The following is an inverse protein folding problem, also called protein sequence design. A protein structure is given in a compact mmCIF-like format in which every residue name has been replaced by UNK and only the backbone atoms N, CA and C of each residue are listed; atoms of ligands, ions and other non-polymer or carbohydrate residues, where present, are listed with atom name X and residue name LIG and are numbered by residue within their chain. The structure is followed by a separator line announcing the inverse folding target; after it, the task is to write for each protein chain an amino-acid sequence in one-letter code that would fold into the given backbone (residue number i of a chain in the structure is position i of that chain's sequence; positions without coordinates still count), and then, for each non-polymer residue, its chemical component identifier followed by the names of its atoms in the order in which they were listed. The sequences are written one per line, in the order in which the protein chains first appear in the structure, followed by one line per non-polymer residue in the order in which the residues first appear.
data_IF_588739717509
#
_entry.id   IF_588739717509
#
_cell.length_a   1.000
_cell.length_b   1.000
_cell.length_c   1.000
_cell.angle_alpha   90.00
_cell.angle_beta   90.00
_cell.angle_gamma   90.00
#
_symmetry.space_group_name_H-M   'P 1'
#
loop_
_entity.id
_entity.type
_entity.pdbx_description
1 polymer ?
#
# COMPACT_ATOMS: atom_id res chain seq x y z
N UNK A 1 -11.79 -18.30 8.88
CA UNK A 1 -12.12 -17.18 9.32
C UNK A 1 -13.18 -16.83 8.89
N UNK A 2 -13.94 -16.17 9.92
CA UNK A 2 -15.65 -15.73 9.46
C UNK A 2 -15.21 -14.43 9.00
N UNK A 3 -15.96 -13.56 8.24
CA UNK A 3 -16.05 -12.41 8.13
C UNK A 3 -16.90 -12.14 8.64
N UNK A 4 -17.20 -10.50 9.02
CA UNK A 4 -17.77 -9.88 9.69
C UNK A 4 -19.46 -10.04 9.71
N UNK A 5 -19.94 -10.27 8.10
CA UNK A 5 -20.96 -10.23 7.18
C UNK A 5 -21.85 -11.82 7.37
N UNK A 6 -21.02 -12.52 7.73
CA UNK A 6 -21.37 -13.62 8.49
C UNK A 6 -21.09 -14.23 9.84
N UNK A 7 -20.58 -12.99 10.51
CA UNK A 7 -20.59 -13.37 12.18
C UNK A 7 -21.70 -12.08 11.88
N UNK A 8 -22.75 -11.62 11.55
CA UNK A 8 -24.23 -11.03 11.59
C UNK A 8 -24.11 -9.82 11.91
N UNK A 9 -22.76 -9.13 12.01
CA UNK A 9 -22.75 -7.66 12.00
C UNK A 9 -23.43 -7.02 10.48
N UNK A 10 -23.83 -5.43 10.68
CA UNK A 10 -23.99 -4.61 9.98
C UNK A 10 -22.48 -3.67 10.08
N UNK A 11 -22.31 -4.28 8.50
CA UNK A 11 -20.57 -3.04 8.04
C UNK A 11 -21.29 -2.13 7.30
N UNK A 12 -21.22 -1.04 7.38
CA UNK A 12 -20.90 0.38 6.46
C UNK A 12 -19.39 0.61 6.18
N UNK A 13 -18.70 0.51 4.88
CA UNK A 13 -17.25 1.05 4.42
C UNK A 13 -17.71 2.46 3.96
N UNK A 14 -16.53 3.13 4.83
CA UNK A 14 -16.05 4.50 4.40
C UNK A 14 -15.25 4.33 3.46
N UNK A 15 -15.06 5.00 2.10
CA UNK A 15 -13.93 5.31 1.40
C UNK A 15 -13.50 6.39 0.68
N UNK A 16 -12.81 7.02 1.47
CA UNK A 16 -12.49 8.42 1.30
C UNK A 16 -12.07 8.85 -0.21
N UNK A 17 -10.91 8.23 -0.68
CA UNK A 17 -10.86 8.50 -2.23
C UNK A 17 -11.08 7.17 -3.48
N UNK A 18 -10.82 7.48 -4.52
CA UNK A 18 -10.66 6.27 -5.49
C UNK A 18 -9.29 5.77 -5.19
N UNK A 19 -10.02 4.44 -5.74
CA UNK A 19 -9.22 3.41 -4.94
C UNK A 19 -9.21 2.40 -5.76
N UNK A 20 -7.94 1.98 -6.39
CA UNK A 20 -7.05 0.87 -7.15
C UNK A 20 -7.72 -0.28 -7.20
N UNK A 21 -8.06 -1.31 -7.86
CA UNK A 21 -8.48 -2.73 -7.04
C UNK A 21 -7.64 -3.95 -7.51
N UNK A 22 -6.42 -4.24 -6.70
CA UNK A 22 -5.62 -4.97 -7.57
C UNK A 22 -6.36 -6.18 -8.03
N UNK A 23 -6.91 -6.81 -8.79
CA UNK A 23 -7.36 -8.37 -9.14
C UNK A 23 -6.36 -9.28 -8.93
N UNK A 24 -6.70 -9.48 -7.26
CA UNK A 24 -5.71 -11.23 -7.33
C UNK A 24 -6.03 -12.52 -7.84
N UNK A 25 -7.38 -12.74 -7.96
CA UNK A 25 -7.57 -13.95 -8.79
C UNK A 25 -6.87 -13.61 -10.05
N UNK A 26 -6.89 -12.83 -10.75
CA UNK A 26 -6.46 -12.52 -12.22
C UNK A 26 -4.76 -12.75 -12.05
N UNK A 27 -4.00 -12.36 -11.18
CA UNK A 27 -2.69 -12.06 -11.10
C UNK A 27 -2.75 -13.85 -10.96
N UNK A 28 -3.38 -14.19 -9.93
CA UNK A 28 -2.51 -15.54 -9.70
C UNK A 28 -3.47 -16.85 -10.77
N UNK A 29 -4.46 -16.29 -12.04
CA UNK A 29 -4.33 -16.39 -12.48
C UNK A 29 -3.43 -17.59 -13.88
N UNK A 30 -3.29 -18.94 -13.93
CA UNK A 30 -2.08 -18.98 -15.22
C UNK A 30 -2.40 -18.17 -16.61
N UNK A 31 -3.81 -17.79 -16.67
CA UNK A 31 -4.55 -17.54 -17.81
C UNK A 31 -3.99 -15.88 -18.06
N UNK A 32 -3.11 -15.32 -17.38
CA UNK A 32 -2.69 -13.94 -17.30
C UNK A 32 -1.52 -13.71 -17.84
N UNK A 33 -1.13 -14.34 -18.18
CA UNK A 33 -0.13 -14.52 -19.11
C UNK A 33 -0.28 -14.12 -20.24
N UNK A 34 -2.09 -13.83 -20.83
CA UNK A 34 -2.55 -13.98 -22.41
C UNK A 34 -4.29 -14.11 -22.11
N UNK A 35 -4.81 -13.08 -21.64
CA UNK A 35 -6.14 -13.68 -21.23
C UNK A 35 -7.20 -13.85 -22.74
N UNK A 36 -6.39 -13.51 -23.61
CA UNK A 36 -7.09 -13.24 -24.91
C UNK A 36 -6.88 -14.55 -25.85
N UNK A 37 -5.46 -14.51 -25.31
CA UNK A 37 -5.13 -16.16 -25.92
C UNK A 37 -5.45 -17.57 -25.78
N UNK A 38 -5.56 -17.54 -24.55
CA UNK A 38 -6.32 -18.95 -23.55
C UNK A 38 -7.30 -18.84 -22.97
N UNK A 39 -8.51 -17.54 -23.49
CA UNK A 39 -9.62 -17.98 -23.32
C UNK A 39 -10.32 -17.29 -24.59
N UNK A 40 -11.57 -17.93 -24.43
CA UNK A 40 -12.92 -17.40 -25.34
C UNK A 40 -12.89 -15.78 -24.99
N UNK A 41 -13.30 -15.23 -26.00
CA UNK A 41 -13.67 -13.76 -25.70
C UNK A 41 -14.37 -13.09 -25.05
N UNK A 42 -15.64 -13.44 -24.97
CA UNK A 42 -16.41 -13.39 -23.94
C UNK A 42 -16.09 -13.93 -22.45
N UNK A 43 -15.38 -14.28 -22.07
CA UNK A 43 -14.68 -14.62 -20.80
C UNK A 43 -13.49 -13.93 -20.53
N UNK A 44 -12.58 -13.15 -21.21
CA UNK A 44 -11.82 -12.64 -21.47
C UNK A 44 -12.19 -11.05 -20.85
N UNK A 45 -13.36 -10.52 -21.70
CA UNK A 45 -14.40 -9.58 -21.51
C UNK A 45 -15.04 -9.22 -20.42
N UNK A 46 -15.37 -10.69 -19.45
CA UNK A 46 -15.70 -10.49 -17.98
C UNK A 46 -15.11 -10.02 -17.23
N UNK A 47 -13.72 -10.75 -17.52
CA UNK A 47 -12.91 -10.24 -16.40
C UNK A 47 -12.41 -8.73 -16.92
N UNK A 48 -12.29 -8.42 -17.68
CA UNK A 48 -12.13 -6.44 -17.59
C UNK A 48 -13.57 -5.93 -17.24
N UNK A 49 -14.47 -6.50 -16.97
CA UNK A 49 -15.42 -5.96 -16.54
C UNK A 49 -15.93 -6.27 -15.41
N UNK A 50 -14.61 -6.58 -14.10
CA UNK A 50 -15.57 -7.90 -12.99
C UNK A 50 -15.66 -6.52 -12.02
N UNK A 51 -14.85 -5.12 -11.98
CA UNK A 51 -15.61 -4.45 -11.01
C UNK A 51 -16.78 -2.84 -11.45
N UNK A 52 -17.35 -3.63 -12.94
CA UNK A 52 -18.29 -2.68 -12.99
C UNK A 52 -19.86 -2.70 -12.18
N UNK A 53 -19.71 -4.04 -11.40
CA UNK A 53 -21.13 -4.49 -10.51
C UNK A 53 -20.85 -3.12 -9.03
N UNK A 54 -19.19 -3.33 -8.76
CA UNK A 54 -18.59 -2.87 -7.87
C UNK A 54 -18.84 -0.92 -7.88
N UNK A 55 -18.51 -0.80 -8.77
CA UNK A 55 -18.71 1.02 -9.48
C UNK A 55 -19.92 1.27 -9.32
N UNK A 56 -21.37 0.45 -9.89
CA UNK A 56 -22.68 0.97 -9.82
C UNK A 56 -23.31 0.29 -8.53
N UNK A 57 -22.67 -0.41 -7.42
CA UNK A 57 -22.61 -0.11 -6.11
C UNK A 57 -22.28 1.30 -5.67
N UNK A 58 -21.53 1.60 -5.87
CA UNK A 58 -20.99 3.07 -5.76
C UNK A 58 -19.51 3.37 -5.34
N UNK A 59 -18.87 1.89 -5.08
CA UNK A 59 -17.16 2.14 -4.81
C UNK A 59 -16.68 3.10 -6.00
N UNK A 60 -15.55 4.09 -5.50
CA UNK A 60 -15.12 4.83 -6.19
C UNK A 60 -13.50 3.98 -7.06
N UNK A 61 -14.02 3.11 -7.39
CA UNK A 61 -13.04 2.01 -8.26
C UNK A 61 -12.43 2.75 -8.98
N UNK A 62 -10.84 2.48 -8.98
CA UNK A 62 -9.92 2.69 -10.06
C UNK A 62 -9.52 1.88 -10.75
N UNK A 63 -9.94 1.53 -12.26
CA UNK A 63 -9.16 0.47 -12.97
C UNK A 63 -8.17 0.47 -13.84
N UNK A 64 -7.40 -0.21 -14.12
CA UNK A 64 -6.08 -0.31 -15.13
C UNK A 64 -6.44 0.59 -16.98
N UNK A 65 -7.97 0.47 -16.97
CA UNK A 65 -8.50 0.92 -17.98
C UNK A 65 -8.35 2.39 -18.31
N UNK A 66 -8.11 3.46 -17.09
CA UNK A 66 -8.06 4.60 -17.04
C UNK A 66 -6.37 5.16 -17.44
N UNK A 67 -6.47 6.22 -18.26
CA UNK A 67 -5.46 6.18 -18.79
C UNK A 67 -4.78 7.46 -18.31
N UNK A 68 -5.30 8.14 -17.06
CA UNK A 68 -4.96 8.94 -16.14
C UNK A 68 -4.24 8.45 -15.20
N UNK A 69 -3.69 7.21 -14.84
CA UNK A 69 -3.02 6.66 -13.75
C UNK A 69 -2.37 5.44 -14.41
N UNK A 70 -1.32 5.34 -13.39
CA UNK A 70 -0.31 4.08 -13.48
C UNK A 70 -0.26 3.37 -12.43
N UNK A 71 -0.73 2.43 -11.89
CA UNK A 71 -0.58 0.86 -10.91
C UNK A 71 0.91 1.25 -10.16
N UNK A 72 1.73 1.51 -11.06
CA UNK A 72 3.36 1.63 -10.48
C UNK A 72 3.42 3.01 -9.95
N UNK A 73 2.88 4.04 -10.08
CA UNK A 73 2.66 5.13 -9.34
C UNK A 73 2.20 4.66 -7.75
N UNK A 74 0.82 4.33 -7.87
CA UNK A 74 -0.17 4.06 -6.65
C UNK A 74 1.06 3.29 -5.89
N UNK A 75 1.84 2.31 -6.36
CA UNK A 75 2.71 1.25 -5.45
C UNK A 75 4.03 2.24 -5.40
N UNK A 76 4.65 2.34 -5.96
CA UNK A 76 6.13 2.92 -6.08
C UNK A 76 5.58 4.70 -5.02
N UNK A 77 5.06 5.47 -5.66
CA UNK A 77 5.40 7.04 -5.17
C UNK A 77 3.77 7.16 -3.89
N UNK A 78 2.52 6.73 -4.28
CA UNK A 78 1.82 6.92 -3.38
C UNK A 78 1.55 6.27 -2.09
N UNK A 79 1.96 4.85 -2.49
CA UNK A 79 1.75 3.77 -1.27
C UNK A 79 0.75 3.31 -0.59
N UNK A 80 -0.75 3.82 -1.09
CA UNK A 80 -1.32 3.91 -0.40
C UNK A 80 -2.69 4.23 -1.68
N UNK A 81 -4.04 3.68 -1.07
CA UNK A 81 -4.80 4.19 -2.48
C UNK A 81 -5.17 2.88 -3.40
N UNK A 82 -4.91 1.76 -2.88
CA UNK A 82 -5.21 -0.03 -3.46
C UNK A 82 -5.74 -0.49 -2.15
N UNK A 83 -6.40 -1.67 -3.16
CA UNK A 83 -7.26 -2.64 -2.32
C UNK A 83 -6.94 -3.78 -3.11
N UNK A 84 -6.39 -4.87 -1.87
CA UNK A 84 -6.45 -6.49 -2.29
C UNK A 84 -7.73 -7.08 -2.44
N UNK A 85 -8.52 -7.46 -3.44
CA UNK A 85 -9.79 -8.15 -3.70
C UNK A 85 -9.58 -9.37 -2.99
N UNK A 86 -9.87 -9.89 -1.92
CA UNK A 86 -10.04 -11.35 -1.35
C UNK A 86 -10.89 -12.03 -1.00
N UNK A 87 -12.66 -10.91 -1.54
CA UNK A 87 -14.30 -11.30 -1.44
C UNK A 87 -14.76 -10.42 -1.09
N UNK A 88 -14.13 -9.42 -0.42
CA UNK A 88 -14.80 -8.05 0.24
C UNK A 88 -15.91 -7.27 -1.01
N UNK A 89 -15.03 -7.12 -1.89
CA UNK A 89 -16.05 -6.13 -3.12
C UNK A 89 -17.34 -7.17 -3.42
N UNK A 90 -17.29 -8.44 -3.32
CA UNK A 90 -18.41 -9.16 -3.76
C UNK A 90 -19.47 -8.77 -2.85
N UNK A 91 -19.33 -8.31 -1.66
CA UNK A 91 -20.41 -8.46 -0.79
C UNK A 91 -21.16 -7.03 -1.02
N UNK A 92 -20.00 -6.04 -1.26
CA UNK A 92 -20.76 -4.69 -1.38
C UNK A 92 -20.94 -4.59 -2.79
N UNK A 93 -21.06 -5.50 -3.59
CA UNK A 93 -21.71 -5.17 -5.18
C UNK A 93 -23.15 -6.07 -5.17
N UNK A 94 -22.99 -7.30 -4.01
CA UNK A 94 -24.58 -7.57 -3.71
C UNK A 94 -25.12 -6.77 -2.79
N UNK A 95 -24.80 -5.95 -2.07
CA UNK A 95 -25.67 -4.75 -1.54
C UNK A 95 -25.54 -5.67 -0.09
N UNK A 96 -24.93 -6.53 0.09
CA UNK A 96 -24.73 -7.14 1.72
C UNK A 96 -24.01 -6.27 2.73
N UNK A 97 -23.27 -5.45 2.08
CA UNK A 97 -22.39 -4.17 3.08
C UNK A 97 -22.50 -3.10 2.71
N UNK A 98 -23.07 -1.88 3.24
CA UNK A 98 -23.36 -0.87 2.60
C UNK A 98 -22.23 0.25 2.57
N UNK A 99 -21.97 1.12 1.51
CA UNK A 99 -20.75 1.28 1.22
C UNK A 99 -21.10 3.45 1.35
N UNK A 100 -19.90 3.89 1.62
CA UNK A 100 -20.04 5.53 1.54
C UNK A 100 -18.95 5.86 0.41
N UNK A 101 -18.65 5.95 -0.28
CA UNK A 101 -17.58 6.31 -1.80
C UNK A 101 -17.42 7.89 -1.57
N UNK A 102 -16.53 8.31 -2.01
CA UNK A 102 -15.86 9.49 -1.64
C UNK A 102 -15.76 10.76 -0.61
N UNK A 103 -16.10 10.17 0.80
CA UNK A 103 -16.23 10.94 1.86
C UNK A 103 -15.40 10.53 2.92
N UNK A 104 -15.01 11.65 4.01
CA UNK A 104 -13.99 11.52 5.03
C UNK A 104 -15.08 11.68 6.35
N UNK A 105 -14.66 10.86 6.99
CA UNK A 105 -15.04 11.01 8.65
C UNK A 105 -14.37 12.01 8.79
N UNK A 106 -15.23 13.42 9.43
CA UNK A 106 -14.58 14.19 10.27
C UNK A 106 -14.50 14.47 11.58
N UNK A 107 -15.62 13.25 12.25
CA UNK A 107 -15.21 13.72 13.90
C UNK A 107 -16.59 12.28 14.45
N UNK A 108 -15.97 12.42 15.48
CA UNK A 108 -17.17 11.48 16.15
C UNK A 108 -18.59 11.97 16.57
N UNK A 109 -19.41 11.68 16.73
CA UNK A 109 -20.92 11.87 16.76
C UNK A 109 -21.07 11.63 18.10
N UNK A 110 -22.33 11.58 19.19
CA UNK A 110 -22.34 10.93 20.13
C UNK A 110 -22.82 9.45 19.79
N UNK A 111 -23.44 8.49 18.86
CA UNK A 111 -23.72 7.98 18.53
C UNK A 111 -23.13 7.05 17.20
N UNK A 112 -21.67 7.62 17.07
CA UNK A 112 -21.07 7.20 15.66
C UNK A 112 -20.26 8.04 15.11
N UNK A 113 -20.48 8.64 13.63
CA UNK A 113 -19.50 9.28 12.77
C UNK A 113 -19.79 10.11 12.44
N UNK A 114 -19.16 11.69 12.03
CA UNK A 114 -19.71 12.66 11.45
C UNK A 114 -18.83 12.48 9.96
N UNK A 115 -19.64 12.77 8.80
CA UNK A 115 -18.79 12.47 7.46
C UNK A 115 -18.88 13.95 6.85
N UNK A 116 -18.23 14.01 6.00
CA UNK A 116 -17.57 15.54 5.31
C UNK A 116 -19.14 15.83 4.57
N UNK A 117 -19.98 14.96 3.94
CA UNK A 117 -21.06 15.81 3.40
C UNK A 117 -22.10 16.44 4.37
N UNK A 118 -21.49 16.06 5.71
CA UNK A 118 -22.70 16.43 6.79
C UNK A 118 -23.59 15.57 7.57
N UNK A 119 -23.65 14.70 6.59
CA UNK A 119 -24.04 13.44 7.48
C UNK A 119 -23.71 12.52 8.63
N UNK A 120 -24.11 12.10 9.07
CA UNK A 120 -23.94 10.88 10.49
C UNK A 120 -23.61 9.77 10.25
N UNK A 121 -23.41 8.70 10.52
CA UNK A 121 -23.28 7.11 10.78
C UNK A 121 -23.20 6.78 12.35
N UNK A 122 -24.53 6.33 12.63
CA UNK A 122 -24.80 5.59 13.55
C UNK A 122 -24.15 4.15 13.73
N UNK A 123 -23.25 4.05 14.62
CA UNK A 123 -22.46 2.60 14.31
C UNK A 123 -22.25 2.55 16.13
N UNK A 124 -21.74 1.20 16.62
CA UNK A 124 -21.49 0.70 18.03
C UNK A 124 -20.00 0.71 18.07
N UNK A 125 -18.95 0.54 16.72
CA UNK A 125 -17.50 0.67 16.83
C UNK A 125 -16.92 1.35 14.93
N UNK A 126 -16.08 1.87 15.67
CA UNK A 126 -15.31 2.43 14.01
C UNK A 126 -13.81 1.84 14.39
N UNK A 127 -13.85 1.68 13.39
CA UNK A 127 -11.90 0.36 12.83
C UNK A 127 -11.55 1.21 11.76
N UNK A 128 -10.55 1.62 12.03
CA UNK A 128 -9.95 2.11 11.15
C UNK A 128 -8.60 1.47 10.31
N UNK A 129 -8.42 1.60 8.99
CA UNK A 129 -8.36 0.99 7.58
C UNK A 129 -7.51 1.53 7.30
N UNK A 130 -6.89 2.95 7.89
CA UNK A 130 -6.03 4.18 7.39
C UNK A 130 -4.77 3.63 6.61
N UNK A 131 -3.88 2.54 6.61
CA UNK A 131 -2.81 2.09 6.35
C UNK A 131 -1.53 2.58 7.61
N UNK A 132 -0.65 2.68 7.16
CA UNK A 132 0.39 2.90 7.80
C UNK A 132 1.41 4.19 7.70
N UNK A 133 1.97 4.83 8.26
CA UNK A 133 2.76 6.25 9.25
C UNK A 133 4.25 6.11 8.34
N UNK A 134 4.79 4.99 8.06
CA UNK A 134 5.90 4.51 7.90
C UNK A 134 6.84 4.68 6.75
N UNK A 135 6.35 5.31 6.49
CA UNK A 135 6.59 5.86 4.24
C UNK A 135 8.05 6.24 4.12
N UNK A 136 8.80 7.03 5.38
CA UNK A 136 9.82 7.70 5.30
C UNK A 136 10.49 6.83 6.38
N UNK A 137 11.64 5.86 5.33
CA UNK A 137 12.65 5.44 6.50
C UNK A 137 13.61 6.23 7.19
N UNK A 138 13.56 6.84 6.85
CA UNK A 138 14.65 8.18 7.61
C UNK A 138 14.33 8.03 9.01
N UNK A 139 13.01 8.15 9.67
CA UNK A 139 11.66 8.48 10.57
C UNK A 139 12.19 6.79 11.26
N UNK A 140 11.75 5.87 10.67
CA UNK A 140 12.01 4.49 11.48
C UNK A 140 13.56 4.77 11.43
N UNK A 141 14.76 4.75 11.07
CA UNK A 141 16.14 4.45 11.04
C UNK A 141 16.53 5.68 12.33
N UNK A 142 16.18 6.79 12.50
CA UNK A 142 16.14 7.77 13.56
C UNK A 142 15.87 7.29 14.83
N UNK A 143 14.41 6.73 15.03
CA UNK A 143 14.04 6.01 15.91
C UNK A 143 14.30 5.07 16.46
N UNK A 144 14.76 3.61 15.36
CA UNK A 144 15.78 2.70 16.04
C UNK A 144 16.85 2.15 16.09
N UNK A 145 17.81 3.35 15.96
CA UNK A 145 19.60 4.00 16.27
C UNK A 145 19.19 4.61 17.53
N UNK A 146 18.07 4.89 18.08
CA UNK A 146 17.73 5.73 19.42
C UNK A 146 18.00 7.25 19.30
N UNK A 147 18.18 8.22 17.93
CA UNK A 147 17.91 9.52 18.13
C UNK A 147 16.86 10.16 18.56
N UNK A 148 15.80 9.42 19.27
CA UNK A 148 14.43 10.52 20.15
C UNK A 148 14.92 10.51 21.11
N UNK A 149 16.31 9.81 21.97
CA UNK A 149 16.37 9.24 23.26
C UNK A 149 17.55 10.25 23.18
N UNK A 150 16.85 11.37 24.52
CA UNK A 150 17.47 12.19 25.17
C UNK A 150 19.07 12.28 25.97
N UNK A 151 19.30 10.74 25.79
CA UNK A 151 20.65 11.02 26.65
C UNK A 151 21.61 9.75 25.80
N UNK A 152 21.31 9.88 24.58
CA UNK A 152 22.34 9.29 24.06
C UNK A 152 23.57 9.87 23.77
N UNK A 153 24.35 9.19 24.24
CA UNK A 153 26.18 9.51 23.82
C UNK A 153 26.90 9.74 22.89
N UNK A 154 26.80 10.87 22.43
CA UNK A 154 27.39 10.65 21.38
C UNK A 154 29.13 10.83 21.09
N UNK A 155 29.63 9.63 20.38
CA UNK A 155 31.16 9.11 20.39
C UNK A 155 31.70 9.59 19.42
N UNK A 156 32.64 10.63 19.17
CA UNK A 156 33.33 11.19 18.20
C UNK A 156 33.92 10.08 16.92
N UNK A 157 34.17 9.14 17.12
CA UNK A 157 34.21 8.48 16.13
C UNK A 157 32.68 7.44 15.67
N UNK A 158 31.74 7.81 15.99
CA UNK A 158 30.69 7.15 15.63
C UNK A 158 29.51 8.36 14.74
N UNK A 159 28.91 8.02 13.57
CA UNK A 159 27.98 8.88 13.04
C UNK A 159 26.63 9.48 14.26
N UNK A 160 26.46 9.97 14.40
CA UNK A 160 24.98 10.25 15.67
C UNK A 160 23.72 9.57 14.18
N UNK A 161 23.19 9.27 14.87
CA UNK A 161 21.62 8.77 14.29
C UNK A 161 21.08 10.10 13.31
N UNK A 162 20.90 11.38 13.99
CA UNK A 162 20.77 12.15 13.40
C UNK A 162 21.14 12.27 11.95
N UNK A 163 22.76 12.55 11.45
CA UNK A 163 23.67 12.25 10.82
C UNK A 163 23.67 11.27 9.49
N UNK A 164 23.41 10.14 10.27
CA UNK A 164 22.94 8.53 9.54
C UNK A 164 21.99 8.89 8.69
N UNK A 165 20.25 9.55 9.30
CA UNK A 165 19.32 9.59 8.44
C UNK A 165 19.46 10.80 7.76
N UNK A 166 20.10 11.94 7.63
CA UNK A 166 20.41 12.93 6.96
C UNK A 166 20.92 12.80 5.48
N UNK A 167 21.83 11.31 5.82
CA UNK A 167 22.70 11.00 4.59
C UNK A 167 21.91 9.69 3.79
N UNK A 168 20.90 9.13 4.56
CA UNK A 168 19.69 8.36 3.70
C UNK A 168 19.06 9.00 2.30
N UNK A 169 18.54 8.19 1.86
CA UNK A 169 17.85 8.76 0.24
C UNK A 169 16.36 8.34 0.92
N UNK A 170 15.55 9.01 -0.01
CA UNK A 170 13.78 8.84 0.04
C UNK A 170 13.65 7.02 0.05
N UNK A 171 12.90 6.80 0.56
CA UNK A 171 12.37 5.33 0.46
C UNK A 171 11.29 5.30 -0.61
N UNK A 172 10.97 4.60 -1.24
CA UNK A 172 10.20 4.50 -2.38
C UNK A 172 9.86 6.24 -3.06
N UNK A 173 9.38 6.30 -3.96
CA UNK A 173 8.88 7.31 -5.49
C UNK A 173 10.19 6.72 -6.32
N UNK A 174 10.31 7.05 -7.15
CA UNK A 174 10.78 7.16 -8.86
C UNK A 174 11.94 8.07 -8.66
N UNK A 175 13.03 7.91 -8.71
CA UNK A 175 14.12 8.95 -9.57
C UNK A 175 14.27 10.11 -10.96
N UNK A 176 15.33 10.38 -11.27
CA UNK A 176 15.04 11.10 -12.59
C UNK A 176 15.20 10.13 -13.57
N UNK A 177 15.42 8.84 -13.56
CA UNK A 177 16.08 7.66 -14.32
C UNK A 177 14.58 6.79 -14.13
N UNK A 178 13.96 6.79 -13.61
CA UNK A 178 12.63 6.27 -13.06
C UNK A 178 13.15 5.18 -12.57
N UNK A 179 13.72 4.91 -11.68
CA UNK A 179 14.71 4.04 -10.89
C UNK A 179 13.76 4.10 -9.18
N UNK A 180 13.54 3.08 -8.56
CA UNK A 180 12.84 3.38 -6.91
C UNK A 180 13.79 4.10 -5.99
N UNK A 181 13.59 4.69 -5.52
CA UNK A 181 14.48 5.43 -4.62
C UNK A 181 15.45 4.27 -3.27
N UNK A 182 16.22 4.63 -3.08
CA UNK A 182 16.57 4.12 -1.17
C UNK A 182 15.87 2.72 -0.92
N UNK A 183 15.46 1.64 -1.86
CA UNK A 183 15.07 0.57 -1.10
C UNK A 183 15.57 -0.51 -2.21
N UNK A 184 16.04 -1.73 -1.96
CA UNK A 184 17.23 -2.47 -2.68
C UNK A 184 18.00 -2.78 -3.07
N UNK A 185 18.86 -1.23 -2.64
CA UNK A 185 20.24 -0.95 -3.09
C UNK A 185 20.88 -0.21 -2.17
N UNK A 186 22.02 0.07 -1.98
CA UNK A 186 23.26 1.03 -1.27
C UNK A 186 22.59 2.10 -0.87
N UNK A 187 22.66 2.86 0.09
CA UNK A 187 22.48 3.96 0.22
C UNK A 187 23.70 5.03 -0.40
N UNK A 188 23.79 6.04 -1.78
CA UNK A 188 24.95 6.19 -2.26
C UNK A 188 25.62 6.95 -1.26
N UNK A 189 25.12 7.51 -0.21
CA UNK A 189 26.01 8.84 0.83
C UNK A 189 26.21 7.77 2.32
N UNK A 190 26.22 6.00 2.13
CA UNK A 190 26.46 5.58 3.22
C UNK A 190 27.24 4.32 2.10
N UNK A 191 28.11 3.87 2.92
CA UNK A 191 28.95 2.90 2.67
C UNK A 191 28.44 1.66 2.80
N UNK A 192 27.89 1.71 3.71
CA UNK A 192 27.09 0.21 4.45
C UNK A 192 25.80 0.20 4.58
N UNK A 193 25.01 0.84 4.10
CA UNK A 193 23.24 1.27 4.45
C UNK A 193 22.88 0.77 3.38
N UNK A 194 21.52 -0.29 3.64
CA UNK A 194 20.57 -1.05 2.76
C UNK A 194 19.03 -0.79 3.64
N UNK A 195 18.06 -0.55 2.95
CA UNK A 195 16.65 -0.52 2.91
C UNK A 195 16.21 -1.88 2.47
N UNK A 196 15.35 -2.84 3.45
CA UNK A 196 14.51 -3.69 1.87
C UNK A 196 12.61 -3.53 2.81
N UNK A 197 12.03 -3.31 1.69
CA UNK A 197 10.93 -3.35 1.97
C UNK A 197 9.87 -3.28 1.21
N UNK A 198 8.74 -3.73 1.59
CA UNK A 198 7.67 -4.03 0.40
C UNK A 198 6.81 -5.66 0.92
N UNK A 199 6.16 -6.03 -0.13
CA UNK A 199 5.34 -7.24 0.17
C UNK A 199 6.17 -8.68 -0.14
N UNK A 200 6.31 -9.40 0.36
CA UNK A 200 6.80 -10.86 -0.07
C UNK A 200 7.27 -11.40 -1.24
N UNK A 201 6.26 -10.54 -2.56
CA UNK A 201 7.09 -10.82 -3.62
C UNK A 201 8.59 -9.93 -3.81
N UNK A 202 8.56 -8.35 -3.53
CA UNK A 202 9.99 -8.03 -3.67
C UNK A 202 10.92 -8.23 -2.65
N UNK A 203 10.62 -8.78 -1.28
CA UNK A 203 11.18 -9.63 -0.51
C UNK A 203 12.29 -10.32 -1.31
N UNK A 204 11.84 -11.40 -1.32
CA UNK A 204 11.61 -12.46 -2.67
C UNK A 204 12.92 -12.38 -3.39
N UNK A 205 12.23 -11.51 -4.30
CA UNK A 205 13.21 -11.22 -5.49
C UNK A 205 14.43 -9.97 -5.34
N UNK A 206 14.53 -9.37 -4.32
CA UNK A 206 15.13 -8.72 -4.12
C UNK A 206 16.13 -9.21 -3.21
N UNK A 207 15.91 -10.17 -2.36
CA UNK A 207 16.99 -10.97 -1.20
C UNK A 207 18.40 -10.54 -2.05
N UNK A 208 18.48 -12.03 -2.77
CA UNK A 208 19.56 -12.19 -3.30
C UNK A 208 20.20 -11.03 -4.14
N UNK A 209 19.88 -10.19 -5.05
CA UNK A 209 20.80 -8.91 -5.22
C UNK A 209 21.06 -8.25 -4.06
N UNK A 210 20.42 -8.06 -3.34
CA UNK A 210 21.12 -7.45 -2.09
C UNK A 210 21.80 -7.87 -0.99
N UNK A 211 21.74 -9.43 -0.97
CA UNK A 211 23.35 -10.29 -0.37
C UNK A 211 24.23 -9.71 -1.40
N UNK A 212 24.29 -10.36 -2.36
CA UNK A 212 25.39 -9.84 -3.38
C UNK A 212 26.34 -8.64 -3.32
N UNK A 213 25.46 -7.66 -2.72
CA UNK A 213 25.65 -6.25 -2.86
C UNK A 213 26.94 -5.75 -1.82
N UNK A 214 25.92 -6.73 -0.17
CA UNK A 214 26.26 -6.42 1.27
C UNK A 214 28.16 -7.06 1.22
N UNK A 215 28.07 -8.61 0.24
CA UNK A 215 29.09 -9.34 0.33
C UNK A 215 29.64 -8.31 -0.38
N UNK A 216 29.99 -7.73 -1.44
CA UNK A 216 30.70 -6.98 -2.57
C UNK A 216 31.35 -5.89 -1.98
N UNK A 217 30.43 -5.05 -0.84
CA UNK A 217 31.14 -4.48 -0.11
C UNK A 217 31.79 -4.55 1.10
N UNK A 218 31.91 -6.06 1.52
CA UNK A 218 32.32 -6.21 2.76
C UNK A 218 34.18 -6.90 1.79
N UNK A 219 33.74 -7.42 1.00
CA UNK A 219 34.78 -8.30 0.17
C UNK A 219 36.07 -7.43 -0.25
N UNK A 220 35.44 -6.25 -0.76
CA UNK A 220 36.12 -4.73 -1.33
C UNK A 220 36.61 -3.90 -0.44
N UNK A 221 36.37 -3.69 0.75
CA UNK A 221 36.84 -3.16 2.12
C UNK A 221 37.96 -4.16 2.70
#
# INVERSE_FOLDING_TARGET
MRDWYAAGLKTTMVARSQTYIFPYKYVMSPHSFGAYDNLPLEVADRIFDRYLSLAQAGFPVLDSRDPSFNVQSILNERGSGHYADVGGTELIAKGKVALRGCIEPVGYAETGLRLSNGSALSTDAVIWCTGFADKNVRTTALRVLGGTDPDIKHKSDVLHPTDITARLDATWGVDAEGEVRGVWKRHLRMDNYWVMGGVLQHQRWWSRPMAQQIKLAVCLS
#
